data_IF_118902773074
#
_entry.id   IF_118902773074
#
_cell.length_a   1.000
_cell.length_b   1.000
_cell.length_c   1.000
_cell.angle_alpha   90.00
_cell.angle_beta   90.00
_cell.angle_gamma   90.00
#
_symmetry.space_group_name_H-M   'P 1'
#
loop_
_entity.id
_entity.type
_entity.pdbx_description
1 polymer ?
#
# COMPACT_ATOMS: atom_id res chain seq x y z
N UNK A 1 -6.21 24.26 -1.35
CA UNK A 1 -6.47 24.18 -0.32
C UNK A 1 -5.52 25.40 0.69
N UNK A 2 -3.97 24.35 0.56
CA UNK A 2 -3.07 25.17 1.88
C UNK A 2 -2.84 26.52 1.56
N UNK A 3 -3.25 27.26 0.29
CA UNK A 3 -2.33 28.72 0.29
C UNK A 3 -3.79 29.33 0.76
N UNK A 4 -4.79 28.42 0.48
CA UNK A 4 -6.31 29.78 1.09
C UNK A 4 -6.25 29.62 2.50
N UNK A 5 -5.58 28.62 3.21
CA UNK A 5 -5.17 28.60 4.82
C UNK A 5 -4.33 29.68 5.15
N UNK A 6 -3.71 29.71 4.37
CA UNK A 6 -2.53 30.66 4.71
C UNK A 6 -3.44 32.57 4.77
N UNK A 7 -4.01 32.17 3.26
CA UNK A 7 -4.37 33.44 3.08
C UNK A 7 -5.72 34.20 4.09
N UNK A 8 -6.07 33.28 4.68
CA UNK A 8 -7.37 33.04 5.19
C UNK A 8 -6.99 33.62 6.66
N UNK A 9 -5.70 33.08 7.50
CA UNK A 9 -5.20 33.24 8.03
C UNK A 9 -4.28 34.79 8.40
N UNK A 10 -3.73 35.56 7.34
CA UNK A 10 -2.93 36.40 7.15
C UNK A 10 -4.55 37.53 6.96
N UNK A 11 -5.51 37.13 6.45
CA UNK A 11 -7.08 38.18 6.23
C UNK A 11 -7.35 38.26 7.81
N UNK A 12 -7.08 37.09 8.73
CA UNK A 12 -7.66 37.42 9.93
C UNK A 12 -7.20 37.53 10.89
N UNK A 13 -5.83 37.95 10.69
CA UNK A 13 -5.16 38.13 12.24
C UNK A 13 -4.71 37.06 12.72
N UNK A 14 -4.97 35.66 12.07
CA UNK A 14 -4.56 34.15 12.93
C UNK A 14 -2.82 33.99 12.64
N UNK A 15 -2.02 33.21 13.41
CA UNK A 15 -1.30 32.19 13.23
C UNK A 15 -1.68 31.31 12.18
N UNK A 16 -0.64 30.87 10.92
CA UNK A 16 -1.27 30.22 10.72
C UNK A 16 -1.38 28.41 10.68
N UNK A 17 -0.02 28.53 11.31
CA UNK A 17 0.07 27.19 12.18
C UNK A 17 -1.30 26.88 13.41
N UNK A 18 -1.55 28.02 13.89
CA UNK A 18 -3.15 27.98 14.72
C UNK A 18 -3.99 27.54 14.07
N UNK A 19 -4.14 28.46 12.83
CA UNK A 19 -5.58 27.90 12.30
C UNK A 19 -5.51 26.78 11.53
N UNK A 20 -4.91 26.27 11.23
CA UNK A 20 -4.62 24.36 10.77
C UNK A 20 -4.63 23.80 12.11
N UNK A 21 -4.22 23.94 13.02
CA UNK A 21 -4.54 23.22 14.28
C UNK A 21 -5.98 23.16 15.02
N UNK A 22 -6.54 24.51 14.59
CA UNK A 22 -7.96 24.63 15.46
C UNK A 22 -8.92 23.95 13.77
N UNK A 23 -8.63 23.60 12.77
CA UNK A 23 -9.70 23.16 11.84
C UNK A 23 -9.22 21.62 11.22
N UNK A 24 -8.16 20.77 12.33
CA UNK A 24 -7.89 19.26 11.62
C UNK A 24 -9.15 18.78 12.39
N UNK A 25 -9.13 17.52 11.65
CA UNK A 25 -10.15 16.76 12.09
C UNK A 25 -9.63 15.30 13.59
N UNK A 26 -10.11 15.55 14.29
CA UNK A 26 -9.52 14.40 15.52
C UNK A 26 -9.79 12.91 14.92
N UNK A 27 -8.86 12.14 15.55
CA UNK A 27 -9.08 10.58 15.52
C UNK A 27 -9.72 10.18 15.79
N UNK A 28 -10.83 10.61 16.51
CA UNK A 28 -12.17 10.14 17.11
C UNK A 28 -13.29 11.18 16.33
N UNK A 29 -13.04 11.45 15.24
CA UNK A 29 -13.80 11.78 14.03
C UNK A 29 -13.78 11.33 13.12
N UNK A 30 -12.80 10.29 12.88
CA UNK A 30 -12.81 9.37 12.09
C UNK A 30 -13.37 7.89 12.23
N UNK A 31 -14.54 7.65 10.95
CA UNK A 31 -13.88 7.75 9.50
C UNK A 31 -14.90 8.83 9.26
N UNK A 32 -14.37 10.19 8.70
CA UNK A 32 -14.89 11.29 8.57
C UNK A 32 -15.82 11.70 7.05
N UNK A 33 -17.03 11.96 7.25
CA UNK A 33 -18.01 12.16 6.19
C UNK A 33 -17.66 13.91 5.71
N UNK A 34 -16.70 14.08 4.84
CA UNK A 34 -16.64 15.03 4.23
C UNK A 34 -17.41 16.06 3.72
N UNK A 35 -17.64 17.25 3.48
CA UNK A 35 -18.23 18.48 2.75
C UNK A 35 -18.12 17.87 1.34
N UNK A 36 -17.35 17.19 1.12
CA UNK A 36 -17.11 17.14 -0.44
C UNK A 36 -18.18 15.73 -0.77
N UNK A 37 -18.52 14.93 -0.07
CA UNK A 37 -19.14 13.92 -0.36
C UNK A 37 -18.22 12.45 -0.35
N UNK A 38 -17.04 12.34 0.13
CA UNK A 38 -16.24 11.45 0.07
C UNK A 38 -16.15 11.16 1.85
N UNK A 39 -15.72 9.96 2.38
CA UNK A 39 -15.76 9.50 3.52
C UNK A 39 -14.23 9.24 3.63
N UNK A 40 -13.29 10.50 4.77
CA UNK A 40 -11.87 9.93 5.10
C UNK A 40 -12.06 8.76 5.85
N UNK A 41 -10.68 7.59 5.51
CA UNK A 41 -10.84 6.24 6.25
C UNK A 41 -10.15 6.84 8.03
N UNK A 42 -9.10 7.18 7.71
CA UNK A 42 -8.41 6.92 8.96
C UNK A 42 -7.12 8.03 8.99
N UNK A 43 -6.39 8.73 10.00
CA UNK A 43 -5.40 9.69 9.79
C UNK A 43 -5.10 10.34 11.67
N UNK A 44 -3.61 10.82 11.89
CA UNK A 44 -3.38 11.68 12.80
C UNK A 44 -2.94 12.85 12.27
N UNK A 45 -3.95 13.41 11.54
CA UNK A 45 -3.29 14.84 10.90
C UNK A 45 -2.58 15.83 12.40
N UNK A 46 -2.80 16.02 13.46
CA UNK A 46 -2.47 16.67 14.35
C UNK A 46 -0.45 16.00 14.82
N UNK A 47 -0.78 14.81 14.67
CA UNK A 47 0.62 14.13 14.90
C UNK A 47 1.32 14.28 14.08
N UNK A 48 0.96 14.18 12.68
CA UNK A 48 1.68 14.11 11.78
C UNK A 48 2.21 15.64 11.34
N UNK A 49 1.47 16.59 11.36
CA UNK A 49 1.85 17.84 11.32
C UNK A 49 2.73 18.28 12.70
N UNK A 50 2.49 17.95 13.66
CA UNK A 50 3.48 18.40 14.97
C UNK A 50 5.12 17.90 14.96
N UNK A 51 5.20 16.38 14.39
CA UNK A 51 6.32 15.64 14.11
C UNK A 51 6.98 16.74 13.16
N UNK A 52 6.50 17.14 12.13
CA UNK A 52 6.98 18.25 10.83
C UNK A 52 7.44 19.23 11.54
N UNK A 53 6.43 19.70 12.36
CA UNK A 53 7.46 21.66 13.05
C UNK A 53 8.41 21.34 13.57
N UNK A 54 8.36 19.99 14.38
CA UNK A 54 9.52 19.08 15.03
C UNK A 54 10.91 19.32 14.02
N UNK A 55 10.97 18.00 13.47
CA UNK A 55 11.58 17.78 12.30
C UNK A 55 12.59 19.32 11.34
N UNK A 56 11.33 20.20 11.38
CA UNK A 56 11.97 21.30 10.69
C UNK A 56 12.41 22.52 11.15
N UNK A 57 12.55 22.08 12.73
CA UNK A 57 12.96 22.60 13.84
C UNK A 57 12.02 24.38 13.61
N UNK A 58 11.10 24.50 13.44
CA UNK A 58 10.50 25.45 12.76
C UNK A 58 10.39 26.43 14.23
N UNK A 59 10.29 26.20 15.30
CA UNK A 59 10.28 27.26 16.17
C UNK A 59 11.45 27.80 16.34
N UNK A 60 12.72 27.57 15.74
CA UNK A 60 13.87 28.66 15.62
C UNK A 60 14.02 29.34 14.39
N UNK A 61 12.87 29.08 13.10
CA UNK A 61 12.92 29.96 12.18
C UNK A 61 13.40 31.30 12.02
N UNK A 62 12.69 31.90 13.43
CA UNK A 62 13.06 33.34 13.62
C UNK A 62 14.14 33.61 13.70
N UNK A 63 15.06 32.96 14.24
CA UNK A 63 16.89 33.19 13.89
C UNK A 63 17.37 32.94 12.65
N UNK A 64 16.61 31.62 12.00
CA UNK A 64 17.35 31.44 10.46
C UNK A 64 17.20 32.89 9.61
N UNK A 65 16.09 33.33 9.71
CA UNK A 65 15.56 34.56 8.99
C UNK A 65 16.35 35.52 9.04
N UNK A 66 16.48 36.26 10.50
CA UNK A 66 17.46 37.19 11.09
C UNK A 66 19.05 36.74 10.27
N UNK A 67 19.81 35.30 10.23
CA UNK A 67 20.81 35.04 9.64
C UNK A 67 20.72 35.58 7.91
N UNK A 68 19.85 35.03 7.19
CA UNK A 68 19.44 34.99 5.85
C UNK A 68 19.55 36.56 5.73
N UNK A 69 19.22 37.80 6.72
CA UNK A 69 18.65 39.03 6.03
C UNK A 69 19.81 39.82 6.47
N UNK A 70 20.87 39.27 7.33
CA UNK A 70 22.44 39.89 7.47
C UNK A 70 22.95 39.38 6.32
N UNK A 71 22.83 38.54 5.86
CA UNK A 71 23.56 38.70 4.16
C UNK A 71 22.69 38.80 2.93
N UNK A 72 21.58 39.97 3.28
CA UNK A 72 21.15 40.21 2.25
C UNK A 72 19.78 39.32 1.66
N UNK A 73 19.69 38.28 2.08
CA UNK A 73 18.66 37.65 1.57
C UNK A 73 17.57 37.24 2.10
N UNK A 74 16.11 37.32 1.76
CA UNK A 74 15.03 37.03 2.50
C UNK A 74 14.76 35.52 2.30
N UNK A 75 13.79 35.26 3.54
CA UNK A 75 13.72 34.11 4.10
C UNK A 75 12.59 33.62 4.66
N UNK A 76 12.00 32.68 3.65
CA UNK A 76 10.45 32.25 3.90
C UNK A 76 10.41 30.55 4.52
N UNK A 77 9.77 30.14 5.62
CA UNK A 77 8.91 28.52 5.26
C UNK A 77 7.27 28.79 5.21
N UNK A 78 7.10 27.64 4.49
CA UNK A 78 5.78 26.69 4.04
C UNK A 78 5.38 25.71 4.99
N UNK A 79 4.30 25.75 5.61
CA UNK A 79 3.73 24.50 5.76
C UNK A 79 2.43 23.93 5.75
N UNK A 80 2.91 22.85 4.66
CA UNK A 80 1.53 22.11 3.90
C UNK A 80 1.42 21.08 4.73
N UNK A 81 -0.39 20.71 4.95
CA UNK A 81 -0.56 19.61 5.36
C UNK A 81 -1.69 19.00 3.87
N UNK A 82 -1.02 18.15 3.35
CA UNK A 82 -2.26 17.14 2.65
C UNK A 82 -2.66 16.20 3.12
N UNK A 83 -4.56 15.98 2.36
CA UNK A 83 -4.93 14.57 2.56
C UNK A 83 -5.20 14.22 1.09
N UNK A 84 -4.64 13.11 0.58
CA UNK A 84 -5.00 12.57 -0.56
C UNK A 84 -5.99 11.91 -0.81
N UNK A 85 -6.93 11.85 -1.90
CA UNK A 85 -7.68 10.86 -2.74
C UNK A 85 -6.39 9.81 -3.45
N UNK A 86 -6.57 8.71 -3.14
CA UNK A 86 -5.70 7.39 -4.31
C UNK A 86 -6.84 6.20 -4.31
N UNK A 87 -6.21 5.48 -5.19
CA UNK A 87 -6.95 3.95 -5.46
C UNK A 87 -8.31 4.31 -5.88
N UNK A 88 -8.51 5.47 -6.73
CA UNK A 88 -9.94 5.10 -7.88
C UNK A 88 -10.50 3.68 -7.70
N UNK A 89 -11.63 3.36 -6.63
CA UNK A 89 -12.39 2.23 -6.57
C UNK A 89 -12.54 1.41 -8.31
N UNK A 90 -11.79 0.27 -8.08
CA UNK A 90 -11.43 -0.15 -9.07
C UNK A 90 -11.37 -2.03 -9.03
N UNK A 91 -11.92 -2.77 -9.70
CA UNK A 91 -10.91 -4.01 -9.57
C UNK A 91 -9.53 -4.31 -10.04
N UNK A 92 -8.85 -5.68 -9.27
CA UNK A 92 -7.78 -5.48 -10.04
C UNK A 92 -7.81 -6.96 -10.36
N UNK A 93 -6.55 -7.40 -11.26
CA UNK A 93 -5.97 -9.03 -11.52
C UNK A 93 -4.73 -9.50 -9.96
N UNK A 94 -5.27 -10.66 -10.00
CA UNK A 94 -4.37 -11.19 -8.90
C UNK A 94 -3.91 -13.10 -9.10
N UNK A 95 -3.55 -13.12 -10.61
CA UNK A 95 -3.42 -13.93 -10.56
C UNK A 95 -2.05 -14.70 -10.12
N UNK A 96 -2.37 -15.91 -9.44
CA UNK A 96 -1.12 -16.87 -8.93
C UNK A 96 -0.65 -18.45 -9.73
N UNK A 97 0.22 -18.32 -10.37
CA UNK A 97 0.41 -19.49 -10.77
C UNK A 97 1.53 -20.35 -10.14
N UNK A 98 1.56 -21.35 -9.40
CA UNK A 98 2.63 -22.47 -9.40
C UNK A 98 3.06 -22.74 -10.68
N UNK A 99 4.67 -22.62 -10.85
CA UNK A 99 5.44 -23.03 -12.04
C UNK A 99 6.16 -24.38 -11.63
N UNK A 100 6.42 -25.46 -13.00
CA UNK A 100 6.78 -26.41 -12.78
C UNK A 100 8.67 -26.13 -12.45
N UNK A 101 9.03 -25.12 -12.61
CA UNK A 101 10.50 -24.92 -12.02
C UNK A 101 10.52 -24.48 -10.08
N UNK A 102 9.63 -24.42 -10.11
CA UNK A 102 9.16 -24.27 -8.18
C UNK A 102 9.16 -22.60 -8.35
N UNK A 103 8.84 -22.15 -9.76
CA UNK A 103 8.92 -20.55 -9.19
C UNK A 103 6.63 -19.94 -8.78
N UNK A 104 6.73 -18.97 -7.99
CA UNK A 104 5.61 -18.80 -8.04
C UNK A 104 5.29 -17.28 -8.53
N UNK A 105 4.41 -17.70 -9.87
CA UNK A 105 4.65 -16.21 -10.84
C UNK A 105 3.15 -15.62 -10.14
N UNK A 106 3.07 -13.98 -10.14
CA UNK A 106 1.94 -13.49 -9.97
C UNK A 106 1.89 -12.42 -11.31
N UNK A 107 0.40 -12.94 -11.86
CA UNK A 107 0.43 -12.03 -12.98
C UNK A 107 -0.83 -10.81 -12.50
N UNK A 108 -0.38 -9.65 -12.81
CA UNK A 108 -1.24 -8.63 -12.44
C UNK A 108 -1.53 -7.68 -13.50
N UNK A 109 -2.83 -6.87 -13.46
CA UNK A 109 -3.62 -5.81 -14.32
C UNK A 109 -2.79 -4.28 -14.14
N UNK A 110 -1.89 -4.23 -12.68
CA UNK A 110 -1.07 -3.18 -13.09
C UNK A 110 0.41 -2.79 -13.70
N UNK A 111 1.29 -1.54 -14.13
CA UNK A 111 2.12 -2.16 -15.06
C UNK A 111 3.28 -1.09 -14.10
N UNK A 112 4.95 -1.97 -14.18
CA UNK A 112 5.75 -1.19 -13.77
C UNK A 112 6.40 -0.24 -14.63
N UNK A 113 6.47 0.80 -14.23
CA UNK A 113 7.37 1.60 -14.92
C UNK A 113 8.40 2.09 -13.96
N UNK A 114 8.77 2.35 -13.08
CA UNK A 114 9.85 2.89 -12.28
C UNK A 114 9.18 3.32 -10.44
N UNK A 115 8.42 2.53 -10.11
CA UNK A 115 7.57 2.30 -8.72
C UNK A 115 8.14 1.11 -8.23
N UNK A 116 9.31 -0.14 -9.16
CA UNK A 116 9.06 -1.22 -8.29
C UNK A 116 7.88 -2.07 -7.58
N UNK A 117 7.12 -2.59 -8.39
CA UNK A 117 6.08 -3.26 -8.10
C UNK A 117 6.19 -4.73 -7.47
N UNK A 118 7.47 -5.23 -8.31
CA UNK A 118 7.96 -6.61 -8.09
C UNK A 118 7.92 -7.11 -6.51
N UNK A 119 8.69 -6.00 -6.05
CA UNK A 119 9.41 -6.35 -4.55
C UNK A 119 8.16 -6.11 -3.60
N UNK A 120 7.13 -5.13 -3.53
CA UNK A 120 6.36 -4.82 -2.83
C UNK A 120 4.89 -5.95 -2.71
N UNK A 121 4.90 -6.33 -3.48
CA UNK A 121 4.04 -7.43 -4.33
C UNK A 121 4.43 -8.58 -3.99
N UNK A 122 5.37 -9.11 -3.92
CA UNK A 122 6.27 -10.16 -3.88
C UNK A 122 6.55 -10.25 -1.93
N UNK A 123 6.43 -9.05 -1.64
CA UNK A 123 6.27 -9.11 -0.05
C UNK A 123 5.10 -9.34 0.78
N UNK A 124 4.13 -9.05 -0.20
CA UNK A 124 2.63 -9.52 0.44
C UNK A 124 2.39 -10.65 0.15
N UNK A 125 3.09 -11.19 -0.77
CA UNK A 125 2.25 -12.57 -1.86
C UNK A 125 3.30 -13.84 -0.83
N UNK A 126 4.27 -13.30 -0.46
CA UNK A 126 5.28 -14.40 0.78
C UNK A 126 5.01 -14.01 2.16
N UNK A 127 4.61 -13.31 2.91
CA UNK A 127 3.66 -13.05 3.83
C UNK A 127 2.64 -13.56 3.57
N UNK A 128 1.68 -14.04 2.98
CA UNK A 128 0.36 -14.70 2.65
C UNK A 128 0.88 -16.08 2.61
N UNK A 129 1.06 -16.36 1.91
CA UNK A 129 1.40 -17.82 1.54
C UNK A 129 2.83 -18.21 1.79
N UNK A 130 3.80 -17.81 2.79
CA UNK A 130 5.23 -18.25 3.09
C UNK A 130 6.20 -18.78 2.18
N UNK A 131 5.46 -18.35 0.40
CA UNK A 131 6.34 -18.79 -0.19
C UNK A 131 7.41 -18.22 -0.27
N UNK A 132 9.36 -18.41 -0.66
CA UNK A 132 10.08 -17.62 -0.58
C UNK A 132 10.04 -16.84 -1.60
N UNK A 133 10.55 -15.39 -1.10
CA UNK A 133 10.36 -13.80 -1.68
C UNK A 133 11.52 -14.42 -3.08
N UNK A 134 12.09 -15.13 -3.65
CA UNK A 134 12.75 -14.94 -4.42
C UNK A 134 12.49 -15.68 -6.06
N UNK A 135 11.52 -16.65 -4.95
CA UNK A 135 10.73 -17.40 -6.07
C UNK A 135 9.47 -17.16 -6.78
N UNK A 136 9.46 -16.25 -6.34
CA UNK A 136 8.14 -14.95 -6.67
C UNK A 136 8.55 -14.16 -8.00
N UNK A 137 7.81 -14.44 -9.23
CA UNK A 137 7.81 -13.65 -10.32
C UNK A 137 6.62 -12.91 -10.66
N UNK A 138 7.28 -11.92 -11.04
CA UNK A 138 5.91 -10.67 -11.77
C UNK A 138 5.62 -10.46 -13.15
N UNK A 139 4.32 -10.79 -13.53
CA UNK A 139 3.95 -10.25 -15.26
C UNK A 139 2.71 -9.31 -15.10
N UNK A 140 3.45 -8.50 -16.00
CA UNK A 140 1.89 -7.03 -16.12
C UNK A 140 2.03 -6.98 -17.63
N UNK A 141 2.92 -6.97 -18.68
CA UNK A 141 3.22 -6.39 -20.23
C UNK A 141 2.92 -7.05 -21.15
N UNK A 142 1.77 -8.22 -20.70
CA UNK A 142 1.77 -8.51 -21.74
C UNK A 142 -0.26 -8.98 -21.95
N UNK A 143 -0.73 -8.45 -22.82
CA UNK A 143 -2.78 -8.64 -22.47
C UNK A 143 -2.87 -9.82 -23.40
N UNK A 144 -2.47 -10.47 -23.96
CA UNK A 144 -2.30 -11.75 -24.05
C UNK A 144 -2.79 -12.75 -23.05
N UNK A 145 -1.92 -12.36 -21.80
CA UNK A 145 -1.51 -12.91 -20.46
C UNK A 145 -2.80 -12.32 -19.46
N UNK A 146 -2.53 -10.92 -19.41
CA UNK A 146 -3.59 -10.15 -18.70
C UNK A 146 -4.83 -9.87 -18.91
N UNK A 147 -5.87 -10.58 -18.49
CA UNK A 147 -6.87 -10.48 -19.14
C UNK A 147 -7.53 -9.30 -18.54
N UNK A 148 -7.51 -8.60 -17.42
CA UNK A 148 -7.94 -8.03 -16.71
C UNK A 148 -7.03 -7.01 -15.79
N UNK A 149 -7.65 -5.70 -15.75
CA UNK A 149 -6.61 -4.45 -15.02
C UNK A 149 -7.17 -3.21 -15.04
N UNK A 150 -6.51 -2.36 -14.70
CA UNK A 150 -6.89 -0.48 -14.44
C UNK A 150 -5.75 -0.20 -14.90
N UNK A 151 -4.42 -0.83 -15.13
CA UNK A 151 -3.18 -0.05 -14.64
C UNK A 151 -2.28 0.36 -13.71
N UNK A 152 -1.47 0.90 -13.83
CA UNK A 152 -1.09 1.92 -12.66
C UNK A 152 -1.45 3.49 -12.76
N UNK A 153 -1.46 4.36 -11.98
CA UNK A 153 -2.17 5.68 -11.75
C UNK A 153 -3.23 6.18 -10.48
N UNK A 154 -3.28 6.84 -10.42
CA UNK A 154 -4.33 7.70 -9.06
C UNK A 154 -3.07 7.18 -7.67
N UNK A 155 -2.28 6.70 -7.56
CA UNK A 155 -1.87 5.58 -6.46
C UNK A 155 -2.24 4.84 -6.26
N UNK A 156 -2.74 3.71 -6.66
CA UNK A 156 -3.92 2.73 -6.32
C UNK A 156 -3.02 0.99 -6.32
N UNK A 157 -1.54 0.78 -6.47
CA UNK A 157 -1.65 -0.31 -7.52
C UNK A 157 -0.91 -1.31 -6.28
N UNK A 158 -0.88 -0.82 -5.46
CA UNK A 158 -0.26 -1.53 -4.21
C UNK A 158 -1.75 -1.49 -2.99
N UNK A 159 -2.47 -0.48 -3.04
CA UNK A 159 -4.19 -0.87 -2.79
C UNK A 159 -4.39 -1.67 -3.39
N UNK A 160 -4.54 -1.80 -4.87
CA UNK A 160 -5.63 -2.50 -5.75
C UNK A 160 -5.08 -4.03 -5.76
N UNK A 161 -3.38 -4.17 -5.76
CA UNK A 161 -2.93 -5.27 -6.35
C UNK A 161 -2.37 -6.20 -4.86
N UNK A 162 -2.68 -5.49 -3.85
CA UNK A 162 -2.44 -5.92 -2.45
C UNK A 162 -3.34 -6.76 -2.27
N UNK A 163 -4.58 -6.03 -2.05
CA UNK A 163 -5.81 -6.50 -1.76
C UNK A 163 -6.18 -7.94 -3.03
N UNK A 164 -5.63 -8.09 -4.19
CA UNK A 164 -5.58 -8.83 -4.96
C UNK A 164 -5.05 -10.16 -4.46
N UNK A 165 -3.97 -10.03 -4.43
CA UNK A 165 -2.90 -10.91 -4.01
C UNK A 165 -3.32 -11.74 -2.31
N UNK A 166 -4.01 -10.65 -1.40
CA UNK A 166 -4.56 -10.92 -0.03
C UNK A 166 -5.56 -12.00 -0.91
N UNK A 167 -6.58 -11.50 -1.55
CA UNK A 167 -7.68 -12.61 -1.79
C UNK A 167 -8.05 -13.92 -2.41
N UNK A 168 -6.62 -13.65 -3.51
CA UNK A 168 -6.37 -14.69 -4.28
C UNK A 168 -5.35 -15.99 -3.08
N UNK A 169 -4.66 -15.15 -2.38
CA UNK A 169 -3.83 -16.26 -1.34
C UNK A 169 -4.56 -16.79 0.15
N UNK A 170 -5.95 -16.37 -0.10
CA UNK A 170 -6.63 -16.67 0.64
C UNK A 170 -7.51 -18.09 -0.06
N UNK A 171 -8.19 -17.89 -1.40
CA UNK A 171 -7.97 -19.07 -1.95
C UNK A 171 -7.07 -20.22 -2.24
N UNK A 172 -5.96 -19.66 -2.67
CA UNK A 172 -4.43 -20.68 -2.75
C UNK A 172 -4.74 -21.52 -1.35
N UNK A 173 -5.11 -20.72 -0.50
CA UNK A 173 -4.76 -21.79 1.16
C UNK A 173 -6.22 -22.46 0.80
N UNK A 174 -7.39 -21.97 0.56
CA UNK A 174 -8.76 -22.69 0.99
C UNK A 174 -8.32 -24.12 -0.22
N UNK A 175 -8.02 -24.23 -1.24
CA UNK A 175 -7.76 -25.45 -2.29
C UNK A 175 -6.40 -26.44 -1.88
N UNK A 176 -5.48 -25.76 -0.91
CA UNK A 176 -4.22 -26.32 -0.35
C UNK A 176 -4.71 -27.16 0.62
N UNK A 177 -5.67 -26.50 1.42
CA UNK A 177 -6.69 -27.45 2.57
C UNK A 177 -7.23 -28.31 2.13
N UNK A 178 -8.16 -28.70 1.34
CA UNK A 178 -8.61 -29.90 0.67
C UNK A 178 -7.71 -30.88 -0.09
N UNK A 179 -6.76 -30.39 -0.79
CA UNK A 179 -5.89 -31.05 -1.16
C UNK A 179 -4.35 -31.78 -0.40
N UNK A 180 -4.29 -31.13 0.80
CA UNK A 180 -3.42 -31.44 1.81
C UNK A 180 -4.43 -32.42 2.47
N UNK A 181 -5.66 -32.33 2.51
CA UNK A 181 -6.40 -33.33 4.05
C UNK A 181 -6.60 -34.84 3.39
N UNK A 182 -6.60 -34.30 1.42
CA UNK A 182 -6.89 -35.67 0.96
C UNK A 182 -5.43 -36.34 0.83
N UNK A 183 -3.73 -36.05 0.37
CA UNK A 183 -3.18 -36.27 0.23
C UNK A 183 -2.78 -36.53 2.03
N UNK A 184 -2.75 -36.44 3.22
CA UNK A 184 -2.57 -36.78 4.53
C UNK A 184 -3.49 -37.79 5.26
N UNK A 185 -4.37 -38.05 4.19
CA UNK A 185 -5.84 -39.16 4.75
C UNK A 185 -5.99 -38.14 5.83
N UNK A 186 -6.71 -36.86 6.12
CA UNK A 186 -7.14 -36.24 6.94
C UNK A 186 -8.60 -35.46 6.90
N UNK A 187 -9.42 -35.00 7.73
CA UNK A 187 -10.31 -34.31 7.27
C UNK A 187 -9.79 -32.52 6.79
N UNK A 188 -10.73 -32.07 5.90
CA UNK A 188 -9.89 -30.43 5.78
C UNK A 188 -10.50 -29.88 6.77
N UNK A 189 -11.18 -30.13 7.98
CA UNK A 189 -11.09 -28.97 8.87
C UNK A 189 -9.97 -29.04 9.89
N UNK A 190 -9.69 -30.51 9.99
CA UNK A 190 -8.76 -30.67 10.95
C UNK A 190 -7.10 -29.81 10.30
N UNK A 191 -7.24 -29.10 8.90
CA UNK A 191 -5.63 -28.80 8.12
C UNK A 191 -5.61 -27.06 8.90
N UNK A 192 -4.34 -27.44 9.34
CA UNK A 192 -4.11 -25.58 9.48
C UNK A 192 -3.27 -25.11 8.65
N UNK A 193 -3.16 -24.06 8.03
CA UNK A 193 -1.63 -23.34 7.50
C UNK A 193 -1.03 -22.12 8.63
N UNK A 194 -0.15 -22.15 8.14
CA UNK A 194 0.78 -21.08 8.64
C UNK A 194 2.52 -21.38 8.50
N UNK A 195 2.77 -20.17 7.69
CA UNK A 195 4.26 -19.86 7.14
C UNK A 195 4.43 -20.80 5.72
N UNK A 196 2.94 -20.91 5.00
CA UNK A 196 3.59 -21.86 3.63
C UNK A 196 3.61 -23.33 3.82
N UNK A 197 3.16 -24.00 5.48
CA UNK A 197 2.79 -25.55 5.68
C UNK A 197 1.23 -25.41 5.75
N UNK A 198 0.81 -26.47 5.48
CA UNK A 198 -0.51 -27.28 6.00
C UNK A 198 0.22 -28.15 7.07
N UNK A 199 -0.74 -28.16 7.91
CA UNK A 199 -0.46 -29.13 9.18
C UNK A 199 -1.64 -29.70 9.83
N UNK A 200 -1.83 -31.18 10.07
CA UNK A 200 -2.93 -31.94 10.69
C UNK A 200 -2.83 -31.15 12.21
N UNK A 201 -4.28 -30.53 12.83
CA UNK A 201 -4.26 -30.23 14.47
C UNK A 201 -3.46 -30.97 15.03
N UNK A 202 -3.21 -30.72 15.73
CA UNK A 202 -2.56 -31.48 17.22
C UNK A 202 -1.20 -32.30 16.44
N UNK A 203 -0.77 -32.37 15.36
CA UNK A 203 -0.19 -33.64 15.04
C UNK A 203 1.45 -32.61 14.89
N UNK A 204 2.36 -33.52 14.17
CA UNK A 204 4.00 -33.04 13.38
C UNK A 204 3.81 -33.13 11.92
N UNK A 205 2.37 -33.88 11.40
CA UNK A 205 2.20 -34.08 10.06
C UNK A 205 1.33 -33.07 9.10
N UNK A 206 2.80 -32.91 8.74
CA UNK A 206 2.07 -31.61 7.67
C UNK A 206 3.29 -31.73 6.03
N UNK A 207 2.72 -30.92 5.08
CA UNK A 207 3.32 -30.42 3.81
C UNK A 207 3.58 -29.14 3.61
N UNK A 208 4.94 -28.28 2.79
CA UNK A 208 4.52 -27.73 2.29
C UNK A 208 4.06 -27.22 1.20
N UNK A 209 3.69 -25.63 0.66
CA UNK A 209 2.46 -25.08 -0.26
C UNK A 209 3.35 -25.38 -1.43
N UNK A 210 4.43 -25.29 -1.43
CA UNK A 210 5.40 -25.34 -2.86
C UNK A 210 5.65 -27.45 -3.35
N UNK A 211 5.81 -28.29 -1.69
CA UNK A 211 5.72 -29.65 -2.27
C UNK A 211 4.61 -29.71 -2.53
N UNK A 212 3.13 -29.46 -1.71
CA UNK A 212 1.79 -29.34 -2.39
C UNK A 212 1.70 -29.51 -3.70
N UNK A 213 2.24 -28.19 -4.40
CA UNK A 213 2.27 -27.75 -5.51
C UNK A 213 2.84 -28.85 -6.55
N UNK A 214 3.85 -29.06 -6.26
CA UNK A 214 4.61 -30.13 -7.00
C UNK A 214 3.40 -31.30 -7.12
N UNK A 215 3.32 -32.15 -6.01
CA UNK A 215 2.47 -33.56 -5.54
C UNK A 215 1.32 -33.45 -6.23
N UNK A 216 0.54 -32.43 -6.85
CA UNK A 216 -0.55 -32.04 -7.42
C UNK A 216 -0.43 -32.00 -9.00
N UNK A 217 0.80 -32.13 -9.15
CA UNK A 217 1.37 -32.00 -10.75
C UNK A 217 1.75 -33.43 -11.41
N UNK A 218 2.00 -33.74 -10.62
CA UNK A 218 2.88 -35.20 -10.76
C UNK A 218 1.65 -36.39 -10.53
N UNK A 219 0.94 -36.08 -9.47
CA UNK A 219 -0.33 -36.70 -9.43
C UNK A 219 -1.60 -37.08 -9.75
N UNK A 220 -2.72 -38.17 -9.92
CA UNK A 220 -3.96 -37.63 -10.31
C UNK A 220 -5.20 -37.38 -8.64
N UNK A 221 -5.06 -36.66 -9.13
CA UNK A 221 -6.71 -36.24 -8.17
C UNK A 221 -7.30 -36.85 -8.39
N UNK A 222 -8.34 -36.96 -7.25
CA UNK A 222 -9.83 -37.67 -6.93
C UNK A 222 -10.53 -36.24 -7.57
N UNK A 223 -12.00 -36.77 -8.08
CA UNK A 223 -12.97 -36.02 -8.57
C UNK A 223 -13.30 -35.13 -7.26
N UNK A 224 -13.18 -33.42 -7.19
CA UNK A 224 -13.86 -33.10 -6.30
C UNK A 224 -12.26 -32.39 -5.45
N UNK A 225 -11.18 -32.87 -5.37
CA UNK A 225 -10.19 -32.63 -4.95
C UNK A 225 -9.44 -31.77 -5.92
N UNK A 226 -9.02 -30.35 -5.41
CA UNK A 226 -8.02 -29.63 -6.43
C UNK A 226 -6.91 -30.14 -7.26
N UNK A 227 -6.93 -30.15 -8.44
CA UNK A 227 -6.03 -30.28 -9.26
C UNK A 227 -4.38 -29.24 -9.32
N UNK A 228 -5.02 -28.43 -9.20
CA UNK A 228 -3.50 -27.61 -8.50
C UNK A 228 -4.02 -26.29 -7.36
N UNK A 229 -2.99 -25.72 -7.19
CA UNK A 229 -3.05 -24.67 -6.31
C UNK A 229 -3.08 -22.87 -6.99
N UNK A 230 -2.84 -23.16 -8.49
CA UNK A 230 -3.42 -22.07 -9.13
C UNK A 230 -4.55 -21.36 -9.41
N UNK A 231 -4.48 -19.74 -8.74
CA UNK A 231 -5.44 -18.76 -8.91
C UNK A 231 -5.70 -18.06 -9.88
N UNK A 232 -6.79 -17.94 -10.38
CA UNK A 232 -6.98 -17.10 -11.60
C UNK A 232 -8.57 -16.03 -10.95
N UNK A 233 -8.12 -14.80 -10.24
CA UNK A 233 -8.65 -14.20 -9.29
C UNK A 233 -8.95 -12.56 -9.87
N UNK A 234 -10.15 -12.25 -10.19
CA UNK A 234 -10.07 -10.60 -9.99
C UNK A 234 -11.21 -10.34 -8.92
N UNK A 235 -10.63 -9.38 -8.57
CA UNK A 235 -11.26 -8.46 -7.27
C UNK A 235 -12.24 -7.29 -7.56
N UNK A 236 -13.47 -7.48 -6.97
CA UNK A 236 -14.34 -6.17 -7.00
C UNK A 236 -13.32 -5.35 -6.20
N UNK A 237 -14.22 -3.84 -6.51
CA UNK A 237 -13.73 -2.33 -6.28
C UNK A 237 -12.83 -2.32 -5.23
N UNK A 238 -11.23 -2.52 -5.06
CA UNK A 238 -11.06 -1.94 -3.61
C UNK A 238 -11.90 -0.49 -3.15
N UNK A 239 -11.78 -0.10 -1.97
CA UNK A 239 -12.49 1.31 -1.37
C UNK A 239 -10.96 2.49 -1.98
N UNK A 240 -11.24 3.44 -2.34
CA UNK A 240 -10.08 4.53 -2.13
C UNK A 240 -9.87 4.79 -0.70
N UNK A 241 -8.47 4.99 -0.36
CA UNK A 241 -7.87 5.73 0.59
C UNK A 241 -7.23 6.99 1.01
N UNK A 242 -7.00 7.43 2.10
CA UNK A 242 -6.91 8.74 2.11
C UNK A 242 -5.62 9.29 3.14
N UNK A 243 -4.08 8.64 2.25
CA UNK A 243 -3.34 9.24 2.83
C UNK A 243 -2.92 10.80 3.12
N UNK A 244 -2.61 11.06 4.10
CA UNK A 244 -1.75 12.48 4.68
C UNK A 244 -0.90 12.55 4.74
N UNK A 245 -0.50 14.18 4.85
CA UNK A 245 1.49 14.22 5.00
C UNK A 245 1.44 15.58 5.43
N UNK A 246 2.41 16.48 6.26
CA UNK A 246 2.85 17.21 6.11
C UNK A 246 4.36 17.61 5.71
N UNK A 247 4.44 18.86 4.88
CA UNK A 247 5.42 18.77 4.05
C UNK A 247 5.93 20.86 4.92
N UNK A 248 7.29 20.32 5.37
CA UNK A 248 7.74 22.12 6.01
C UNK A 248 9.15 22.26 5.07
N UNK A 249 8.92 23.73 3.95
CA UNK A 249 10.20 24.33 2.72
C UNK A 249 10.54 25.41 3.12
N UNK A 250 11.44 25.72 3.45
CA UNK A 250 12.30 26.67 3.62
C UNK A 250 12.94 27.17 2.03
N UNK A 251 12.81 28.41 2.25
CA UNK A 251 13.43 29.06 0.91
C UNK A 251 14.11 30.15 1.08
N UNK A 252 15.15 30.29 0.94
CA UNK A 252 15.79 31.87 0.68
C UNK A 252 15.94 32.82 -0.86
N UNK A 253 15.76 33.90 -0.98
CA UNK A 253 15.69 34.28 -2.44
C UNK A 253 16.57 35.62 -2.32
N UNK A 254 17.32 35.54 -2.58
CA UNK A 254 18.06 36.99 -3.70
C UNK A 254 17.43 38.12 -3.85
N UNK A 255 16.64 39.11 -3.27
CA UNK A 255 15.83 40.13 -3.45
C UNK A 255 16.40 40.93 -4.80
N UNK A 256 17.19 41.18 -5.04
CA UNK A 256 18.03 42.00 -6.43
C UNK A 256 17.55 41.32 -7.57
N UNK A 257 17.42 39.44 -7.26
CA UNK A 257 17.76 38.74 -8.99
C UNK A 257 16.33 37.82 -9.05
N UNK A 258 15.56 37.54 -7.60
CA UNK A 258 14.57 36.68 -7.42
C UNK A 258 15.12 34.98 -7.54
N UNK A 259 16.15 34.88 -7.41
CA UNK A 259 16.99 33.67 -7.61
C UNK A 259 16.45 32.81 -6.04
N UNK A 260 15.41 32.04 -6.28
CA UNK A 260 15.34 31.22 -4.70
C UNK A 260 15.42 30.06 -4.97
N UNK A 261 16.48 29.36 -3.73
CA UNK A 261 16.79 28.50 -2.81
C UNK A 261 16.45 27.53 -2.37
N UNK A 262 15.89 25.97 -1.90
CA UNK A 262 15.66 25.52 -1.07
C UNK A 262 16.80 25.28 -0.02
N UNK A 263 16.67 25.69 1.41
CA UNK A 263 17.62 25.37 2.19
C UNK A 263 16.93 24.90 3.73
#
# INVERSE_FOLDING_TARGET
>A
MERLIDRAADEMGINPLTLRKRNFIKPAQLPFAAASGVTYDSGDFQGVFNKALEMSDHANFAKRRKESRKAGKLRGIAVGCYLEVTAPPSGELGKITFEPDGSVKLTTGTLDYGQGHATPFAQVLSAQLGVPFEKITLEQNDSDLVRFGNGTGGSRSITATGTAIVESSAMVIAKGKQAAAHLMEAAEGDIEFAGGRFTIAGTDRSIGIMELAQRLREGETPEGVPDTLDVDHATKDTPSTFPNGCHVAEVEIDPDTGVARIV
#
